data_IF_207316051801
#
_entry.id   IF_207316051801
#
_cell.length_a   1.000
_cell.length_b   1.000
_cell.length_c   1.000
_cell.angle_alpha   90.00
_cell.angle_beta   90.00
_cell.angle_gamma   90.00
#
_symmetry.space_group_name_H-M   'P 1'
#
loop_
_entity.id
_entity.type
_entity.pdbx_description
1 polymer ?
#
# COMPACT_ATOMS: atom_id res chain seq x y z
N UNK A 1 -10.45 -6.16 1.63
CA UNK A 1 -9.39 -4.89 2.98
C UNK A 1 -10.61 -4.43 3.69
N UNK A 2 -10.71 -4.41 5.40
CA UNK A 2 -11.32 -4.50 5.85
C UNK A 2 -11.29 -2.99 6.94
N UNK A 3 -11.91 -1.47 6.90
CA UNK A 3 -11.98 -0.45 7.61
C UNK A 3 -12.57 0.00 8.86
N UNK A 4 -11.97 0.39 9.99
CA UNK A 4 -13.19 0.46 11.26
C UNK A 4 -12.18 2.19 11.65
N UNK A 5 -13.24 3.12 11.79
CA UNK A 5 -12.59 3.97 12.94
C UNK A 5 -13.44 4.13 14.65
N UNK A 6 -12.36 3.63 15.39
CA UNK A 6 -12.51 3.22 16.36
C UNK A 6 -11.87 4.46 17.40
N UNK A 7 -13.18 4.67 18.49
CA UNK A 7 -13.63 5.36 19.49
C UNK A 7 -12.37 4.88 21.25
N UNK A 8 -11.35 5.22 21.32
CA UNK A 8 -10.57 4.85 22.59
C UNK A 8 -11.32 5.75 23.41
N UNK A 9 -11.88 6.20 23.63
CA UNK A 9 -12.19 6.82 25.05
C UNK A 9 -12.20 5.71 25.98
N UNK A 10 -12.97 5.15 25.74
CA UNK A 10 -12.89 3.78 26.91
C UNK A 10 -12.33 2.38 26.42
N UNK A 11 -10.95 2.71 25.74
CA UNK A 11 -10.59 1.69 24.95
C UNK A 11 -11.45 0.58 23.86
N UNK A 12 -10.84 -0.41 23.26
CA UNK A 12 -11.25 -1.27 22.74
C UNK A 12 -10.61 -2.73 22.35
N UNK A 13 -10.82 -3.74 21.84
CA UNK A 13 -10.43 -4.88 21.59
C UNK A 13 -10.50 -4.98 20.47
N UNK A 14 -9.58 -5.30 19.53
CA UNK A 14 -9.31 -5.80 18.07
C UNK A 14 -8.97 -7.28 18.36
N UNK A 15 -10.16 -8.04 17.47
CA UNK A 15 -9.86 -9.30 17.62
C UNK A 15 -9.30 -9.81 15.95
N UNK A 16 -8.46 -10.63 15.67
CA UNK A 16 -7.71 -11.05 14.25
C UNK A 16 -8.05 -13.05 14.66
N UNK A 17 -8.63 -13.13 13.35
CA UNK A 17 -9.03 -14.75 13.35
C UNK A 17 -7.85 -15.57 12.98
N UNK A 18 -8.10 -16.92 13.01
CA UNK A 18 -6.60 -17.91 12.82
C UNK A 18 -6.80 -17.45 11.13
N UNK A 19 -6.05 -17.46 10.14
CA UNK A 19 -5.10 -17.21 8.92
C UNK A 19 -4.39 -18.32 8.63
N UNK A 20 -3.30 -19.03 9.25
CA UNK A 20 -2.57 -20.05 8.75
C UNK A 20 -1.20 -19.03 8.57
N UNK A 21 -0.55 -18.95 7.28
CA UNK A 21 0.37 -18.66 6.59
C UNK A 21 -0.30 -17.54 5.45
N UNK A 22 -1.14 -17.06 5.57
CA UNK A 22 -1.58 -16.13 4.76
C UNK A 22 -0.99 -15.17 5.42
N UNK A 23 -1.08 -13.95 4.60
CA UNK A 23 -0.67 -13.01 4.83
C UNK A 23 -1.88 -11.84 5.36
N UNK A 24 -1.69 -11.62 6.59
CA UNK A 24 -2.79 -10.55 7.21
C UNK A 24 -1.99 -9.72 8.16
N UNK A 25 -2.32 -8.31 7.80
CA UNK A 25 -2.12 -7.12 8.86
C UNK A 25 -3.21 -6.59 9.27
N UNK A 26 -3.39 -6.10 10.43
CA UNK A 26 -4.13 -5.07 10.81
C UNK A 26 -3.13 -3.27 11.35
N UNK A 27 -3.27 -2.36 10.37
CA UNK A 27 -2.38 -1.19 10.76
C UNK A 27 -3.56 -0.42 11.72
N UNK A 28 -3.09 0.23 12.60
CA UNK A 28 -3.44 1.22 13.69
C UNK A 28 -3.05 2.36 13.03
N UNK A 29 -3.86 3.26 12.82
CA UNK A 29 -3.50 4.58 12.49
C UNK A 29 -3.86 5.83 13.04
N UNK A 30 -3.14 6.42 13.88
CA UNK A 30 -3.54 7.42 14.83
C UNK A 30 -3.95 8.87 13.91
N UNK A 31 -5.02 9.89 14.80
CA UNK A 31 -5.14 10.86 14.09
C UNK A 31 -4.21 11.88 13.23
N UNK A 32 -3.05 11.48 14.11
CA UNK A 32 -2.09 12.55 13.42
C UNK A 32 -1.00 11.65 12.50
N UNK A 33 -1.76 10.61 12.30
CA UNK A 33 -1.51 9.85 10.41
C UNK A 33 -0.13 8.93 11.04
N UNK A 34 0.49 8.79 12.02
CA UNK A 34 1.04 7.79 12.59
C UNK A 34 0.78 6.60 13.05
N UNK A 35 1.39 5.42 12.23
CA UNK A 35 1.14 3.95 12.48
C UNK A 35 1.96 3.46 13.84
N UNK A 36 1.79 3.44 14.88
CA UNK A 36 2.60 3.20 16.11
C UNK A 36 2.36 1.13 16.56
N UNK A 37 1.53 0.48 15.96
CA UNK A 37 1.27 -0.54 15.98
C UNK A 37 0.57 -1.55 14.28
N UNK A 38 1.34 -2.45 14.37
CA UNK A 38 0.79 -3.40 13.20
C UNK A 38 0.38 -4.74 13.91
N UNK A 39 -0.69 -4.95 13.42
CA UNK A 39 -0.84 -6.56 14.15
C UNK A 39 -1.02 -7.50 12.80
N UNK A 40 -0.53 -9.24 13.31
CA UNK A 40 -0.62 -9.85 12.35
C UNK A 40 -0.84 -10.72 12.89
N UNK A 41 -0.58 -11.44 14.27
CA UNK A 41 -0.79 -12.60 14.97
C UNK A 41 -2.33 -12.73 15.44
N UNK A 42 -2.87 -14.12 15.15
CA UNK A 42 -4.72 -14.38 15.73
C UNK A 42 -4.37 -13.84 17.23
N UNK A 43 -5.70 -13.90 17.58
CA UNK A 43 -6.18 -13.61 19.16
C UNK A 43 -6.88 -11.80 18.92
N UNK A 44 -6.68 -11.72 20.62
CA UNK A 44 -7.09 -10.08 20.87
C UNK A 44 -6.18 -9.59 21.48
N UNK A 45 -6.24 -8.61 20.21
CA UNK A 45 -5.79 -7.20 20.79
C UNK A 45 -5.53 -6.12 21.58
N UNK A 46 -5.81 -5.28 22.75
CA UNK A 46 -6.16 -4.43 23.05
C UNK A 46 -5.33 -3.09 22.90
N UNK A 47 -6.68 -2.22 22.63
CA UNK A 47 -5.90 -0.37 21.42
C UNK A 47 -6.53 0.39 22.81
N UNK A 48 -5.46 1.14 23.02
CA UNK A 48 -5.87 2.34 24.20
C UNK A 48 -5.40 3.70 23.53
N UNK A 49 -6.14 4.98 23.98
CA UNK A 49 -5.36 6.29 23.94
C UNK A 49 -3.90 6.21 24.47
N UNK A 50 -3.74 5.87 25.86
CA UNK A 50 -2.56 5.95 26.25
C UNK A 50 -0.93 5.22 25.24
N UNK A 51 -1.13 4.61 24.20
CA UNK A 51 -0.34 3.79 23.43
C UNK A 51 -0.50 4.46 22.32
N UNK A 52 -1.83 4.91 21.55
CA UNK A 52 -2.06 5.31 20.25
C UNK A 52 -2.10 6.98 20.45
N UNK A 53 -1.88 7.57 21.63
CA UNK A 53 -2.11 9.05 21.45
C UNK A 53 -2.97 9.65 21.12
N UNK A 54 -4.16 9.45 20.89
CA UNK A 54 -5.13 10.08 19.91
C UNK A 54 -6.61 9.24 20.56
N UNK A 55 -7.80 9.97 20.67
CA UNK A 55 -9.14 9.60 20.92
C UNK A 55 -9.66 8.33 20.09
N UNK A 56 -9.05 8.79 18.65
CA UNK A 56 -9.39 8.35 17.71
C UNK A 56 -8.97 7.67 16.76
N UNK A 57 -9.04 6.28 16.39
CA UNK A 57 -7.36 5.91 15.58
C UNK A 57 -8.51 4.83 14.23
N UNK A 58 -7.73 4.76 13.43
CA UNK A 58 -8.73 3.92 12.00
C UNK A 58 -7.57 2.88 12.31
N UNK A 59 -8.25 1.69 12.64
CA UNK A 59 -7.97 -0.10 12.10
C UNK A 59 -7.98 -0.11 10.78
N UNK A 60 -6.77 -0.48 9.70
CA UNK A 60 -7.11 -0.77 8.51
C UNK A 60 -6.25 -2.66 8.64
N UNK A 61 -7.51 -3.39 8.08
CA UNK A 61 -7.44 -4.97 7.85
C UNK A 61 -6.84 -5.23 6.01
N UNK A 62 -5.59 -5.71 5.73
CA UNK A 62 -5.15 -6.25 4.41
C UNK A 62 -5.04 -7.88 4.80
N UNK A 63 -5.72 -8.27 3.96
CA UNK A 63 -5.88 -9.74 4.10
C UNK A 63 -5.48 -9.97 2.16
N UNK A 64 -3.89 -10.76 2.16
CA UNK A 64 -3.77 -11.22 0.67
C UNK A 64 -4.55 -11.94 -0.03
N UNK A 65 -4.95 -11.48 -1.16
CA UNK A 65 -6.20 -12.06 -2.20
C UNK A 65 -5.54 -12.21 -3.31
N UNK A 66 -5.54 -13.95 -4.04
CA UNK A 66 -5.89 -14.50 -5.54
C UNK A 66 -7.17 -13.78 -5.90
N UNK A 67 -7.32 -12.62 -6.92
CA UNK A 67 -8.80 -12.57 -6.54
C UNK A 67 -9.15 -13.45 -8.12
N UNK A 68 -7.91 -14.31 -8.89
CA UNK A 68 -8.40 -15.43 -10.12
C UNK A 68 -8.79 -16.53 -9.57
N UNK A 69 -8.54 -16.56 -8.46
CA UNK A 69 -9.44 -17.94 -7.68
C UNK A 69 -10.70 -17.31 -6.94
N UNK A 70 -11.41 -18.16 -7.40
CA UNK A 70 -13.10 -18.02 -6.71
C UNK A 70 -12.91 -18.57 -4.84
N UNK A 71 -12.52 -19.85 -5.14
CA UNK A 71 -12.29 -20.29 -3.54
C UNK A 71 -11.36 -19.50 -2.73
N UNK A 72 -10.15 -18.72 -3.50
CA UNK A 72 -9.22 -18.41 -2.53
C UNK A 72 -10.16 -16.98 -1.83
N UNK A 73 -10.88 -16.57 -2.98
CA UNK A 73 -11.64 -15.08 -2.70
C UNK A 73 -13.01 -15.56 -1.72
N UNK A 74 -13.06 -16.55 -1.39
CA UNK A 74 -14.26 -17.51 -0.17
C UNK A 74 -13.79 -17.05 0.98
N UNK A 75 -12.36 -18.02 1.27
CA UNK A 75 -11.43 -18.32 2.27
C UNK A 75 -11.19 -16.82 2.73
N UNK A 76 -10.50 -15.91 1.57
CA UNK A 76 -10.14 -14.56 2.40
C UNK A 76 -11.45 -13.71 2.63
N UNK A 77 -12.77 -14.17 2.49
CA UNK A 77 -14.20 -13.10 2.75
C UNK A 77 -14.51 -14.25 4.27
N UNK A 78 -14.29 -14.95 4.61
CA UNK A 78 -14.42 -15.74 5.90
C UNK A 78 -13.55 -15.50 6.59
N UNK A 79 -11.65 -15.19 6.39
CA UNK A 79 -11.23 -14.57 7.25
C UNK A 79 -11.31 -12.64 7.46
N UNK A 80 -12.26 -12.09 6.43
CA UNK A 80 -12.44 -11.02 6.82
C UNK A 80 -13.57 -10.90 7.71
N UNK A 81 -14.83 -11.78 7.56
CA UNK A 81 -15.46 -12.38 8.29
C UNK A 81 -15.42 -12.37 10.13
N UNK A 82 -14.23 -13.05 10.54
CA UNK A 82 -13.45 -13.32 11.70
C UNK A 82 -12.94 -12.26 12.10
N UNK A 83 -13.13 -11.05 11.52
CA UNK A 83 -12.09 -9.77 12.33
C UNK A 83 -13.36 -9.29 13.42
N UNK A 84 -12.92 -8.91 14.26
CA UNK A 84 -13.74 -7.95 15.29
C UNK A 84 -13.51 -7.19 16.01
N UNK A 85 -14.37 -6.27 16.35
CA UNK A 85 -14.28 -5.23 17.25
C UNK A 85 -15.09 -4.97 18.42
N UNK A 86 -14.89 -4.92 18.88
CA UNK A 86 -15.78 -4.46 20.30
C UNK A 86 -14.36 -3.40 21.31
N UNK A 87 -15.43 -2.06 21.35
CA UNK A 87 -15.17 -1.02 21.68
C UNK A 87 -16.12 -0.58 22.82
N UNK A 88 -15.23 0.09 24.13
CA UNK A 88 -15.83 0.28 25.52
C UNK A 88 -17.05 1.24 25.13
N UNK A 89 -16.73 2.45 24.02
CA UNK A 89 -17.32 3.33 23.74
C UNK A 89 -17.62 3.47 22.06
N UNK A 90 -18.84 4.15 21.27
CA UNK A 90 -19.04 4.11 19.94
C UNK A 90 -19.69 6.08 19.88
N UNK A 91 -19.34 6.38 20.17
CA UNK A 91 -18.84 8.23 20.30
C UNK A 91 -18.51 8.59 18.50
N UNK A 92 -18.77 8.27 17.94
CA UNK A 92 -19.27 8.80 16.29
C UNK A 92 -17.57 9.93 16.38
N UNK A 93 -17.10 9.60 15.05
CA UNK A 93 -16.08 10.63 14.41
C UNK A 93 -16.36 11.40 13.44
N UNK A 94 -16.51 12.97 14.22
CA UNK A 94 -16.90 13.71 13.28
C UNK A 94 -15.54 14.61 12.71
N UNK A 95 -15.58 14.44 11.58
CA UNK A 95 -14.68 14.93 10.83
C UNK A 95 -14.62 16.50 10.67
N UNK A 96 -13.65 17.42 10.96
CA UNK A 96 -13.81 19.16 10.87
C UNK A 96 -13.98 19.16 9.31
N UNK A 97 -14.36 20.30 9.27
CA UNK A 97 -15.10 21.04 8.30
C UNK A 97 -13.73 21.68 7.58
N UNK A 98 -13.33 21.17 6.33
CA UNK A 98 -12.29 22.33 5.20
C UNK A 98 -12.88 22.95 4.36
N UNK A 99 -12.17 23.73 4.15
CA UNK A 99 -12.40 24.69 3.04
C UNK A 99 -11.88 23.90 1.97
N UNK A 100 -12.32 23.62 1.14
CA UNK A 100 -11.49 22.42 0.11
C UNK A 100 -10.51 22.95 -0.95
N UNK A 101 -10.92 24.34 -0.93
CA UNK A 101 -9.64 25.09 -2.13
C UNK A 101 -8.51 25.43 -1.27
N UNK A 102 -8.29 25.62 0.25
CA UNK A 102 -7.57 26.03 0.94
C UNK A 102 -6.64 24.60 0.93
N UNK A 103 -7.36 23.23 1.32
CA UNK A 103 -6.67 22.10 1.79
C UNK A 103 -5.88 21.36 0.12
N UNK A 104 -6.30 21.92 -1.01
CA UNK A 104 -6.23 21.32 -2.46
C UNK A 104 -5.08 22.13 -2.63
N UNK A 105 -4.78 23.28 -2.53
CA UNK A 105 -3.95 24.83 -2.28
C UNK A 105 -2.73 23.97 -1.94
N UNK A 106 -2.62 23.37 -0.65
CA UNK A 106 -1.81 22.41 0.39
C UNK A 106 -1.33 21.48 -0.11
N UNK A 107 -2.25 20.67 -0.48
CA UNK A 107 -1.97 19.39 -1.11
C UNK A 107 -1.05 19.14 -1.94
N UNK A 108 -1.97 20.27 -2.85
CA UNK A 108 -1.05 20.08 -4.68
C UNK A 108 0.33 21.02 -4.33
N UNK A 109 0.50 21.30 -3.27
CA UNK A 109 2.28 21.66 -3.36
C UNK A 109 2.76 20.82 -2.46
N UNK A 110 2.35 20.42 -1.45
CA UNK A 110 3.11 18.72 -0.88
C UNK A 110 3.55 17.94 -2.54
N UNK A 111 2.97 17.50 -2.88
CA UNK A 111 2.42 16.28 -4.29
C UNK A 111 3.37 17.07 -4.99
N UNK A 112 3.88 18.49 -5.69
CA UNK A 112 4.73 18.78 -6.34
C UNK A 112 6.13 18.88 -5.28
N UNK A 113 6.07 18.99 -4.49
CA UNK A 113 7.88 18.44 -3.34
C UNK A 113 7.75 17.13 -3.17
N UNK A 114 6.51 16.11 -3.34
CA UNK A 114 6.78 14.51 -2.83
C UNK A 114 7.51 14.17 -4.22
N UNK A 115 7.40 15.11 -5.99
CA UNK A 115 8.02 14.33 -6.69
C UNK A 115 9.36 14.37 -7.13
N UNK A 116 9.98 15.02 -6.10
CA UNK A 116 11.51 15.24 -5.68
C UNK A 116 12.27 14.33 -4.96
N UNK A 117 11.58 13.36 -4.73
CA UNK A 117 12.17 12.30 -3.57
C UNK A 117 11.73 11.02 -3.77
N UNK A 118 12.56 9.92 -3.88
CA UNK A 118 12.92 8.71 -4.52
C UNK A 118 12.31 7.99 -4.26
N UNK A 119 11.63 8.03 -2.92
CA UNK A 119 10.19 7.27 -2.11
C UNK A 119 10.03 7.51 -0.83
N UNK A 120 9.62 6.64 -0.34
CA UNK A 120 8.59 6.75 1.37
C UNK A 120 9.77 6.59 2.54
N UNK A 121 10.83 6.07 1.94
CA UNK A 121 11.88 6.82 2.95
C UNK A 121 11.41 7.18 4.41
N UNK A 122 11.50 6.68 5.75
CA UNK A 122 10.58 7.00 6.72
C UNK A 122 9.71 8.00 6.55
N UNK A 123 8.53 7.28 5.76
CA UNK A 123 7.44 8.42 5.71
C UNK A 123 6.54 7.93 6.55
N UNK A 124 6.52 6.91 7.00
CA UNK A 124 5.26 5.70 7.79
C UNK A 124 6.10 5.21 8.68
N UNK A 125 4.96 5.19 10.06
CA UNK A 125 6.03 4.33 11.93
C UNK A 125 5.38 5.53 12.98
N UNK A 126 5.95 4.88 13.96
CA UNK A 126 6.00 5.72 14.78
C UNK A 126 6.52 7.10 14.84
N UNK A 127 6.06 7.90 15.87
CA UNK A 127 6.49 9.26 15.44
C UNK A 127 8.26 9.17 15.59
N UNK A 128 9.10 8.37 16.11
CA UNK A 128 10.47 8.43 16.57
C UNK A 128 11.13 7.81 15.53
N UNK A 129 10.29 6.95 14.63
CA UNK A 129 10.64 6.31 13.82
C UNK A 129 10.88 6.86 11.90
N UNK A 130 10.11 8.00 12.23
CA UNK A 130 9.96 9.18 10.63
C UNK A 130 10.58 10.14 10.80
N UNK A 131 10.87 10.81 9.57
CA UNK A 131 11.42 11.98 9.51
C UNK A 131 10.58 13.10 9.41
N UNK A 132 9.89 14.13 9.63
CA UNK A 132 9.13 14.94 10.39
C UNK A 132 8.48 15.57 8.66
N UNK A 133 9.14 16.10 7.94
CA UNK A 133 9.38 16.56 6.10
C UNK A 133 8.82 15.46 5.84
N UNK A 134 9.13 14.21 5.62
CA UNK A 134 8.59 12.63 4.61
C UNK A 134 7.50 12.43 4.82
N UNK A 135 7.38 12.19 6.59
CA UNK A 135 6.08 11.80 6.94
C UNK A 135 5.08 13.21 6.49
N UNK A 136 5.31 14.15 6.81
CA UNK A 136 4.30 15.55 5.91
C UNK A 136 3.68 14.88 4.13
N UNK A 137 4.56 14.51 3.48
CA UNK A 137 5.10 14.60 1.97
C UNK A 137 4.19 13.08 1.66
N UNK A 138 4.27 12.51 2.96
CA UNK A 138 4.03 10.67 2.63
C UNK A 138 2.10 10.49 2.86
N UNK A 139 1.68 11.42 3.89
CA UNK A 139 0.51 11.71 4.77
C UNK A 139 -0.08 11.98 3.12
N UNK A 140 0.37 13.29 2.66
CA UNK A 140 -0.19 13.94 1.06
C UNK A 140 -0.80 13.10 0.18
N UNK A 141 1.06 12.45 -0.56
CA UNK A 141 0.02 11.62 -1.31
C UNK A 141 0.51 10.26 -1.64
N UNK A 142 0.76 9.62 -0.36
CA UNK A 142 -0.07 8.26 0.45
C UNK A 142 -0.42 8.21 1.57
N UNK A 143 -1.36 8.17 2.53
CA UNK A 143 -1.86 8.40 3.04
C UNK A 143 -2.18 6.81 3.26
N UNK A 144 -1.78 6.54 4.50
CA UNK A 144 -1.87 4.58 5.13
C UNK A 144 -0.83 4.39 4.75
N UNK A 145 0.38 4.49 3.73
CA UNK A 145 0.99 3.77 3.70
C UNK A 145 1.71 2.97 4.91
N UNK A 146 2.60 1.98 4.88
CA UNK A 146 2.94 1.32 5.92
C UNK A 146 4.66 1.13 6.41
N UNK A 147 4.87 1.39 7.25
CA UNK A 147 6.37 1.12 7.25
C UNK A 147 7.03 0.47 6.44
N UNK A 148 8.13 0.52 6.39
CA UNK A 148 9.01 -0.12 5.28
C UNK A 148 9.25 -1.38 5.69
N UNK A 149 9.60 -1.43 6.79
CA UNK A 149 9.95 -3.23 7.51
C UNK A 149 8.51 -3.56 7.04
N UNK A 150 7.84 -3.62 6.90
CA UNK A 150 6.48 -4.03 6.31
C UNK A 150 6.31 -4.22 5.11
N UNK A 151 6.40 -2.86 4.19
CA UNK A 151 6.12 -2.61 2.98
C UNK A 151 7.40 -1.69 2.27
N UNK A 152 8.24 -1.82 1.64
CA UNK A 152 8.84 -0.88 1.10
C UNK A 152 8.11 -0.42 -0.81
N UNK A 153 7.96 1.03 -0.33
CA UNK A 153 7.82 1.18 -1.96
C UNK A 153 8.80 2.10 -2.79
N UNK A 154 8.85 1.63 -4.25
CA UNK A 154 9.49 2.72 -4.78
C UNK A 154 8.35 3.55 -5.83
N UNK A 155 8.82 4.67 -5.62
CA UNK A 155 7.81 5.70 -6.89
C UNK A 155 8.43 5.63 -7.89
N UNK A 156 8.24 5.74 -9.12
CA UNK A 156 8.43 5.57 -10.61
C UNK A 156 8.11 6.57 -11.39
N UNK A 157 8.42 7.50 -11.39
CA UNK A 157 8.04 8.84 -12.69
C UNK A 157 9.47 8.53 -13.80
N UNK A 158 9.00 7.61 -14.67
CA UNK A 158 9.87 7.40 -15.68
C UNK A 158 10.03 8.74 -16.99
N UNK A 159 9.13 10.16 -16.90
CA UNK A 159 9.01 10.85 -17.70
C UNK A 159 8.86 10.60 -19.09
N UNK A 160 8.42 9.49 -19.47
CA UNK A 160 8.84 8.46 -20.99
C UNK A 160 7.65 8.97 -21.65
N UNK A 161 7.55 8.96 -23.09
CA UNK A 161 6.19 9.21 -23.40
C UNK A 161 5.14 7.47 -23.76
N UNK A 162 3.74 7.75 -24.04
CA UNK A 162 3.10 6.58 -24.47
C UNK A 162 3.81 5.94 -25.66
N UNK A 163 4.30 4.57 -25.55
CA UNK A 163 5.34 3.19 -26.31
C UNK A 163 4.87 2.09 -25.42
N UNK A 164 5.51 1.55 -26.33
CA UNK A 164 6.19 0.42 -25.92
C UNK A 164 7.07 -0.04 -25.01
N UNK A 165 7.32 -0.44 -23.64
CA UNK A 165 8.37 -0.70 -22.91
C UNK A 165 8.07 -2.08 -22.11
N UNK A 166 9.19 -2.84 -21.64
CA UNK A 166 9.17 -3.96 -21.05
C UNK A 166 9.74 -4.04 -19.93
N UNK A 167 9.39 -4.77 -18.38
CA UNK A 167 10.39 -4.53 -17.34
C UNK A 167 10.23 -6.19 -17.22
N UNK A 168 11.58 -6.35 -16.92
CA UNK A 168 11.80 -7.65 -16.56
C UNK A 168 12.93 -7.75 -15.21
N UNK A 169 11.31 -8.85 -14.21
CA UNK A 169 11.73 -8.95 -12.60
C UNK A 169 11.62 -10.10 -12.40
N UNK A 170 13.31 -10.16 -11.85
CA UNK A 170 13.91 -11.67 -11.54
C UNK A 170 14.12 -11.22 -9.67
N UNK A 171 14.44 -12.44 -8.65
CA UNK A 171 14.65 -12.42 -7.69
C UNK A 171 14.47 -11.52 -7.00
N UNK A 172 13.10 -11.11 -6.77
CA UNK A 172 13.17 -9.62 -5.67
C UNK A 172 13.27 -10.33 -4.16
N UNK A 173 13.88 -10.13 -3.55
CA UNK A 173 14.39 -10.26 -1.89
C UNK A 173 13.04 -9.95 -0.95
N UNK A 174 12.10 -10.61 -1.41
CA UNK A 174 10.79 -10.64 -0.06
C UNK A 174 10.51 -11.59 0.39
N UNK A 175 9.90 -11.45 1.54
CA UNK A 175 9.20 -12.89 1.87
C UNK A 175 7.35 -13.43 1.79
N UNK A 176 7.00 -11.70 1.63
CA UNK A 176 5.66 -12.15 1.54
C UNK A 176 5.77 -12.15 -0.28
N UNK A 177 5.34 -11.19 -1.15
CA UNK A 177 5.32 -10.37 -2.29
C UNK A 177 5.57 -8.67 -3.32
N UNK A 178 5.59 -9.04 -4.23
CA UNK A 178 6.05 -7.96 -4.67
C UNK A 178 4.80 -7.49 -5.90
N UNK A 179 4.41 -6.26 -6.24
CA UNK A 179 3.56 -5.80 -7.01
C UNK A 179 3.64 -4.75 -7.50
N UNK A 180 3.05 -4.25 -9.12
CA UNK A 180 3.85 -3.29 -9.73
C UNK A 180 2.10 -2.47 -9.93
N UNK A 181 1.51 -0.84 -9.74
CA UNK A 181 0.49 -0.57 -9.95
C UNK A 181 0.72 0.55 -10.90
N UNK A 182 -0.01 0.78 -11.69
CA UNK A 182 0.33 1.92 -13.01
C UNK A 182 -0.64 3.17 -12.43
N UNK A 183 -0.44 4.37 -12.25
CA UNK A 183 -1.41 5.63 -12.38
C UNK A 183 -1.06 5.96 -13.50
N UNK A 184 -2.06 7.45 -13.43
CA UNK A 184 -2.35 8.38 -14.27
C UNK A 184 -1.19 9.53 -13.93
N UNK A 185 -1.41 10.62 -14.67
CA UNK A 185 -0.45 11.82 -14.05
C UNK A 185 -1.03 13.17 -12.85
N UNK A 186 -2.20 12.23 -12.40
CA UNK A 186 -2.60 12.83 -11.43
C UNK A 186 -2.52 11.83 -10.09
N UNK A 187 -2.04 10.81 -10.12
CA UNK A 187 -1.56 9.85 -9.24
C UNK A 187 -3.14 8.91 -8.72
N UNK A 188 -3.76 8.65 -9.89
CA UNK A 188 -4.87 7.62 -9.84
C UNK A 188 -5.11 6.70 -10.59
N UNK A 189 -5.66 5.07 -10.34
CA UNK A 189 -5.59 3.88 -11.64
C UNK A 189 -6.23 4.52 -13.07
N UNK A 190 -6.12 4.55 -13.90
CA UNK A 190 -6.43 4.88 -14.99
C UNK A 190 -7.84 4.08 -15.53
N UNK A 191 -9.20 4.85 -15.23
CA UNK A 191 -10.02 4.40 -15.08
C UNK A 191 -10.77 4.47 -16.95
N UNK A 192 -9.90 3.30 -17.31
CA UNK A 192 -10.44 2.65 -18.73
C UNK A 192 -10.30 0.99 -18.96
N UNK A 193 -10.86 0.50 -17.89
CA UNK A 193 -11.32 -1.01 -18.16
C UNK A 193 -10.00 -2.05 -18.37
N UNK A 194 -8.85 -1.21 -18.03
CA UNK A 194 -7.88 -2.26 -18.11
C UNK A 194 -6.61 -2.46 -17.19
N UNK A 195 -6.37 -3.94 -16.78
CA UNK A 195 -5.42 -3.77 -15.73
C UNK A 195 -4.75 -2.81 -15.37
N UNK A 196 -4.83 -2.39 -14.20
CA UNK A 196 -3.62 -1.52 -13.42
C UNK A 196 -2.96 -2.05 -12.84
N UNK A 197 -2.52 -3.15 -12.40
CA UNK A 197 -1.83 -4.16 -11.57
C UNK A 197 -1.18 -5.06 -11.97
N UNK A 198 0.32 -5.59 -11.69
CA UNK A 198 0.96 -6.80 -11.84
C UNK A 198 1.54 -7.58 -10.14
N UNK A 199 1.67 -8.62 -10.04
CA UNK A 199 1.74 -9.13 -8.71
C UNK A 199 2.76 -10.20 -9.13
N UNK A 200 3.57 -10.44 -8.26
CA UNK A 200 4.61 -11.90 -8.45
C UNK A 200 3.59 -13.22 -7.87
N UNK A 201 2.44 -13.09 -7.36
CA UNK A 201 1.71 -14.28 -7.23
C UNK A 201 1.17 -14.53 -8.38
N UNK A 202 0.06 -13.92 -8.76
CA UNK A 202 -0.58 -13.93 -10.47
C UNK A 202 -0.24 -13.94 -11.20
N UNK A 203 1.40 -13.10 -11.54
CA UNK A 203 1.82 -12.74 -12.27
C UNK A 203 2.11 -14.37 -13.86
N UNK A 204 2.50 -14.11 -14.80
CA UNK A 204 2.68 -15.35 -15.78
C UNK A 204 3.96 -15.34 -15.38
N UNK A 205 4.86 -16.40 -15.12
CA UNK A 205 5.94 -16.42 -15.31
C UNK A 205 6.54 -16.95 -16.78
N UNK A 206 7.78 -16.56 -17.22
CA UNK A 206 8.63 -17.15 -18.45
C UNK A 206 9.15 -18.28 -17.75
N UNK A 207 9.74 -19.02 -19.01
CA UNK A 207 10.84 -20.33 -18.65
C UNK A 207 11.57 -20.66 -18.10
N UNK A 208 12.26 -19.10 -17.54
CA UNK A 208 13.49 -19.39 -16.88
C UNK A 208 12.38 -18.76 -15.23
N UNK A 209 11.29 -18.29 -14.72
CA UNK A 209 10.77 -18.45 -13.63
C UNK A 209 10.32 -16.97 -13.55
N UNK A 210 11.32 -15.58 -14.24
CA UNK A 210 11.10 -14.40 -14.52
C UNK A 210 9.57 -13.64 -14.60
N UNK A 211 9.51 -12.48 -14.64
CA UNK A 211 8.16 -12.26 -15.10
C UNK A 211 8.64 -10.58 -15.75
N UNK A 212 8.24 -11.08 -16.86
CA UNK A 212 8.17 -9.42 -17.65
C UNK A 212 6.43 -9.07 -17.73
N UNK A 213 6.87 -7.52 -17.36
CA UNK A 213 5.66 -6.92 -17.36
C UNK A 213 5.84 -5.82 -18.56
N UNK A 214 4.64 -5.76 -19.06
CA UNK A 214 4.62 -5.53 -20.49
C UNK A 214 3.68 -3.61 -20.35
N UNK A 215 4.10 -2.68 -20.47
CA UNK A 215 3.54 -1.54 -20.37
C UNK A 215 3.41 -0.96 -22.21
N UNK A 216 2.26 -0.51 -22.04
CA UNK A 216 1.59 0.54 -23.67
C UNK A 216 1.01 0.09 -24.17
N UNK A 217 0.85 0.05 -24.87
CA UNK A 217 -0.15 -0.38 -26.00
C UNK A 217 -0.11 -1.66 -27.01
N UNK A 218 0.02 -3.22 -25.93
CA UNK A 218 -0.29 -4.51 -26.27
C UNK A 218 -1.39 -5.12 -26.57
N UNK A 219 -1.41 -6.26 -27.26
CA UNK A 219 -2.76 -7.35 -27.41
C UNK A 219 -3.05 -7.71 -25.93
N UNK A 220 -4.11 -7.86 -25.98
CA UNK A 220 -4.94 -8.36 -25.00
C UNK A 220 -4.34 -9.96 -24.63
N UNK A 221 -3.62 -10.66 -25.48
CA UNK A 221 -3.16 -12.16 -25.30
C UNK A 221 -2.20 -12.04 -24.79
N UNK A 222 -1.45 -10.98 -24.50
CA UNK A 222 0.11 -10.25 -24.43
C UNK A 222 -0.19 -10.13 -22.61
N UNK A 223 0.38 -11.37 -21.61
CA UNK A 223 0.12 -11.25 -19.71
C UNK A 223 1.00 -10.58 -19.16
N UNK A 224 0.46 -9.72 -17.85
CA UNK A 224 1.34 -9.06 -17.11
C UNK A 224 1.52 -8.11 -18.01
N UNK A 225 0.21 -7.45 -18.61
CA UNK A 225 0.14 -6.25 -19.28
C UNK A 225 -0.16 -4.88 -18.58
N UNK A 226 0.14 -3.70 -18.69
CA UNK A 226 -0.40 -2.29 -17.91
C UNK A 226 -0.29 -1.17 -18.93
N UNK A 227 -1.47 -0.52 -19.76
CA UNK A 227 -2.04 0.06 -20.16
C UNK A 227 -1.25 1.30 -20.14
N UNK A 228 -0.33 1.87 -20.65
CA UNK A 228 0.00 3.03 -20.06
C UNK A 228 -0.70 4.42 -20.81
N UNK A 229 -1.25 5.71 -19.84
CA UNK A 229 -1.98 6.90 -19.97
C UNK A 229 -0.69 8.17 -20.50
N UNK A 230 -1.00 9.22 -20.84
CA UNK A 230 -0.18 10.17 -20.98
C UNK A 230 0.19 10.38 -19.35
N UNK A 231 1.68 11.07 -19.18
CA UNK A 231 1.84 11.16 -17.82
C UNK A 231 1.76 10.37 -17.06
N UNK A 232 2.06 9.00 -16.98
CA UNK A 232 1.91 7.46 -16.23
C UNK A 232 2.88 7.41 -15.62
N UNK A 233 2.25 7.15 -14.53
CA UNK A 233 4.30 6.35 -13.52
C UNK A 233 3.35 5.35 -13.08
N UNK A 234 4.25 4.61 -11.98
CA UNK A 234 4.01 3.68 -11.19
C UNK A 234 5.09 3.32 -9.74
N UNK A 235 4.26 2.67 -8.86
CA UNK A 235 5.10 2.63 -7.88
C UNK A 235 4.95 1.00 -7.41
N UNK A 236 5.91 0.48 -7.44
CA UNK A 236 6.62 -1.20 -7.17
C UNK A 236 6.55 -1.28 -5.77
N UNK A 237 5.71 -2.05 -5.27
CA UNK A 237 5.80 -2.19 -3.69
C UNK A 237 6.11 -3.48 -3.55
N UNK A 238 7.00 -3.89 -2.00
CA UNK A 238 7.67 -4.81 -1.23
C UNK A 238 7.34 -5.65 -0.23
N UNK A 239 6.68 -6.40 -0.08
CA UNK A 239 6.03 -6.89 1.41
C UNK A 239 6.95 -7.12 2.13
N UNK A 240 6.94 -7.31 3.11
CA UNK A 240 8.27 -7.62 3.85
C UNK A 240 9.73 -8.00 3.27
N UNK A 241 9.93 -6.77 2.83
CA UNK A 241 11.32 -6.62 2.06
C UNK A 241 12.28 -6.86 3.19
N UNK A 242 13.15 -8.12 2.42
CA UNK A 242 14.74 -8.32 2.90
C UNK A 242 15.76 -7.22 3.28
N UNK A 243 16.91 -7.34 4.04
CA UNK A 243 17.84 -6.37 4.19
C UNK A 243 18.05 -5.70 3.05
N UNK A 244 18.77 -6.74 1.82
CA UNK A 244 18.43 -6.04 0.90
C UNK A 244 18.26 -4.90 0.04
N UNK A 245 16.63 -4.78 0.73
CA UNK A 245 15.90 -3.66 -0.46
C UNK A 245 16.25 -2.39 0.79
N UNK A 246 16.14 -2.42 2.27
CA UNK A 246 16.52 -1.47 2.82
C UNK A 246 18.13 -1.12 2.95
N UNK A 247 18.85 -1.73 3.15
CA UNK A 247 20.41 -1.15 3.17
C UNK A 247 20.93 -0.73 1.31
N UNK A 248 19.70 -0.18 0.23
CA UNK A 248 20.07 -0.32 -0.93
C UNK A 248 21.11 -1.28 -1.69
N UNK A 249 21.32 -2.78 -1.71
CA UNK A 249 22.15 -3.02 -2.14
C UNK A 249 21.27 -4.03 -3.43
N UNK A 250 19.97 -4.34 -2.93
CA UNK A 250 19.60 -5.13 -4.16
C UNK A 250 18.55 -3.03 -4.97
N UNK A 251 18.39 -3.53 -6.13
CA UNK A 251 18.10 -2.33 -7.32
C UNK A 251 16.96 -3.08 -7.88
N UNK A 252 15.81 -2.53 -7.92
CA UNK A 252 14.46 -2.91 -8.62
C UNK A 252 14.60 -2.79 -10.12
N UNK A 253 14.28 -3.20 -10.88
CA UNK A 253 15.04 -3.32 -12.37
C UNK A 253 13.97 -1.93 -13.09
N UNK A 254 14.97 -1.21 -14.10
CA UNK A 254 13.77 -0.41 -14.82
C UNK A 254 13.57 -0.81 -15.86
N UNK A 255 12.63 0.29 -16.25
CA UNK A 255 11.95 0.07 -17.72
C UNK A 255 12.35 0.69 -19.14
N UNK A 256 12.52 -0.62 -19.90
CA UNK A 256 13.31 -0.95 -20.93
C UNK A 256 12.52 -0.64 -22.22
N UNK A 257 12.88 0.44 -23.35
CA UNK A 257 12.11 0.34 -24.49
C UNK A 257 12.23 -0.83 -25.45
N UNK A 258 11.06 -1.16 -26.04
CA UNK A 258 11.13 -1.93 -27.00
C UNK A 258 11.66 -1.68 -28.65
#
# INVERSE_FOLDING_TARGET
>A
YSLAVVDLVEGATLTIPEHGDRYLSVMIVNNDHYINRIYHTPGEHELTMAEHGTRYVAAAARVLVDPADADDVADVAAIQDGLGLRAGSAQPFEAPTYDTASLDATRNALLELARGVDGFTGAFGAPDEVDPVVHLLGTAAGWGGLPEHEAFYLNVDPGLPVARYRLRVTDVPVDGFWSISLYNAEGYFPDNGEPVNVNNITAVRDDDGAVTVHFGDWGSDVPNRLTTVEGWNYIVRMYRPRAEILDGTFTFPAVEAV
#
